data_IF_832234475932
#
_entry.id   IF_832234475932
#
_cell.length_a   1.000
_cell.length_b   1.000
_cell.length_c   1.000
_cell.angle_alpha   90.00
_cell.angle_beta   90.00
_cell.angle_gamma   90.00
#
_symmetry.space_group_name_H-M   'P 1'
#
loop_
_entity.id
_entity.type
_entity.pdbx_description
1 polymer ?
#
# COMPACT_ATOMS: atom_id res chain seq x y z
N UNK A 1 11.39 -19.62 -18.50
CA UNK A 1 10.52 -18.46 -19.22
C UNK A 1 11.03 -17.31 -19.69
N UNK A 2 10.94 -17.07 -21.19
CA UNK A 2 11.76 -16.33 -22.03
C UNK A 2 11.34 -14.91 -21.47
N UNK A 3 12.00 -13.85 -21.21
CA UNK A 3 11.06 -12.77 -20.66
C UNK A 3 11.01 -11.76 -21.57
N UNK A 4 11.61 -12.20 -22.98
CA UNK A 4 11.45 -11.39 -24.06
C UNK A 4 9.84 -11.18 -24.77
N UNK A 5 9.37 -12.64 -24.13
CA UNK A 5 7.84 -12.30 -24.98
C UNK A 5 7.08 -12.19 -23.75
N UNK A 6 7.25 -11.49 -22.80
CA UNK A 6 5.93 -11.43 -21.75
C UNK A 6 5.38 -10.29 -21.96
N UNK A 7 3.89 -10.12 -21.84
CA UNK A 7 3.46 -8.82 -22.20
C UNK A 7 3.46 -8.24 -21.00
N UNK A 8 3.70 -6.38 -21.28
CA UNK A 8 3.65 -5.78 -20.24
C UNK A 8 3.23 -6.04 -18.68
N UNK A 9 1.78 -6.42 -18.44
CA UNK A 9 1.42 -6.45 -17.26
C UNK A 9 2.17 -7.95 -16.65
N UNK A 10 2.54 -8.96 -17.28
CA UNK A 10 2.83 -10.21 -16.63
C UNK A 10 4.46 -9.84 -16.22
N UNK A 11 4.80 -9.01 -16.89
CA UNK A 11 6.76 -8.40 -16.80
C UNK A 11 6.57 -7.52 -15.45
N UNK A 12 5.35 -6.69 -15.73
CA UNK A 12 4.97 -5.43 -14.39
C UNK A 12 5.14 -6.45 -13.14
N UNK A 13 3.87 -7.67 -12.96
CA UNK A 13 3.96 -8.27 -11.85
C UNK A 13 4.88 -8.82 -11.35
N UNK A 14 5.99 -9.58 -11.98
CA UNK A 14 7.18 -10.69 -11.85
C UNK A 14 8.18 -9.41 -11.26
N UNK A 15 8.18 -7.93 -11.87
CA UNK A 15 8.69 -6.66 -11.36
C UNK A 15 8.46 -6.52 -9.54
N UNK A 16 7.61 -6.32 -9.55
CA UNK A 16 6.51 -6.16 -8.02
C UNK A 16 7.15 -7.13 -7.05
N UNK A 17 7.12 -8.86 -7.59
CA UNK A 17 7.13 -9.96 -6.47
C UNK A 17 8.64 -9.69 -6.43
N UNK A 18 9.58 -9.75 -7.36
CA UNK A 18 11.15 -9.64 -7.26
C UNK A 18 11.90 -8.57 -6.17
N UNK A 19 11.41 -7.08 -6.35
CA UNK A 19 10.78 -6.21 -5.83
C UNK A 19 10.51 -6.34 -3.79
N UNK A 20 9.51 -6.94 -3.95
CA UNK A 20 8.56 -7.28 -2.85
C UNK A 20 9.66 -8.47 -2.30
N UNK A 21 10.32 -9.37 -3.04
CA UNK A 21 11.22 -10.40 -2.10
C UNK A 21 12.45 -9.88 -1.82
N UNK A 22 12.97 -8.20 -2.30
CA UNK A 22 14.40 -7.75 -2.19
C UNK A 22 14.49 -6.72 -0.99
N UNK A 23 12.94 -6.03 -1.11
CA UNK A 23 13.15 -4.68 -0.38
C UNK A 23 11.95 -4.85 0.69
N UNK A 24 11.18 -6.30 0.62
CA UNK A 24 9.98 -5.63 1.62
C UNK A 24 9.29 -5.01 1.38
N UNK A 25 7.72 -4.97 1.85
CA UNK A 25 6.53 -3.96 0.98
C UNK A 25 6.78 -2.90 1.33
N UNK A 26 7.24 -2.19 2.27
CA UNK A 26 7.56 -0.82 2.33
C UNK A 26 8.91 -0.35 1.57
N UNK A 27 9.94 -0.92 1.17
CA UNK A 27 10.85 -0.76 0.30
C UNK A 27 10.75 -1.20 -1.47
N UNK A 28 9.84 -2.06 -1.13
CA UNK A 28 9.10 -1.69 -2.53
C UNK A 28 8.35 -0.58 -3.16
N UNK A 29 7.13 0.09 -2.37
CA UNK A 29 6.73 0.95 -2.30
C UNK A 29 7.37 2.10 -2.24
N UNK A 30 8.56 2.60 -1.48
CA UNK A 30 9.27 3.49 -1.74
C UNK A 30 10.08 3.51 -3.09
N UNK A 31 10.54 2.03 -3.38
CA UNK A 31 11.46 2.27 -5.07
C UNK A 31 10.58 2.34 -5.92
N UNK A 32 9.05 1.73 -6.08
CA UNK A 32 8.21 2.70 -7.25
C UNK A 32 7.72 4.08 -6.93
N UNK A 33 7.69 4.42 -5.86
CA UNK A 33 7.48 6.15 -5.83
C UNK A 33 9.16 7.33 -6.69
N UNK A 34 10.04 6.60 -6.13
CA UNK A 34 10.96 7.22 -7.44
C UNK A 34 10.54 7.40 -8.84
N UNK A 35 10.07 6.47 -9.34
CA UNK A 35 10.06 6.39 -11.17
C UNK A 35 8.47 6.54 -11.54
N UNK A 36 7.07 6.60 -10.44
CA UNK A 36 5.78 7.09 -10.71
C UNK A 36 5.22 8.47 -10.27
N UNK A 37 5.60 9.65 -10.62
CA UNK A 37 5.07 10.57 -10.15
C UNK A 37 3.20 10.51 -9.79
N UNK A 38 3.02 9.52 -8.61
CA UNK A 38 1.74 9.33 -8.00
C UNK A 38 0.83 10.20 -7.95
N UNK A 39 -0.47 9.88 -8.23
CA UNK A 39 -1.30 10.74 -9.02
C UNK A 39 -2.42 10.77 -7.85
N UNK A 40 -3.49 11.66 -7.72
CA UNK A 40 -4.19 11.70 -6.97
C UNK A 40 -4.03 12.80 -5.51
N UNK A 41 -5.05 13.31 -5.27
CA UNK A 41 -5.49 14.26 -3.95
C UNK A 41 -5.58 13.41 -3.24
N UNK A 42 -4.53 12.59 -2.13
CA UNK A 42 -5.04 12.00 -1.32
C UNK A 42 -5.56 12.76 -0.03
N UNK A 43 -5.45 13.87 0.40
CA UNK A 43 -6.21 15.15 1.29
C UNK A 43 -7.67 14.34 0.90
N UNK A 44 -7.88 15.07 -0.50
CA UNK A 44 -9.58 14.67 -0.86
C UNK A 44 -9.67 13.94 -0.94
N UNK A 45 -9.30 12.53 -1.24
CA UNK A 45 -9.70 11.36 -1.02
C UNK A 45 -10.14 10.75 -0.07
N UNK A 46 -9.15 11.19 1.06
CA UNK A 46 -9.12 10.90 2.58
C UNK A 46 -10.53 11.42 3.30
N UNK A 47 -10.94 12.93 3.00
CA UNK A 47 -11.87 13.18 3.66
C UNK A 47 -13.02 12.64 3.23
N UNK A 48 -13.41 11.65 2.37
CA UNK A 48 -14.14 11.10 1.92
C UNK A 48 -15.09 9.61 2.59
N UNK A 49 -13.39 9.56 3.20
CA UNK A 49 -13.95 7.66 3.37
C UNK A 49 -13.72 7.94 4.74
N UNK A 50 -12.66 8.60 5.13
CA UNK A 50 -12.34 8.87 7.01
C UNK A 50 -13.58 9.97 7.49
N UNK A 51 -14.47 9.68 7.53
CA UNK A 51 -15.71 9.88 8.99
C UNK A 51 -15.03 10.35 10.04
N UNK A 52 -15.49 12.16 10.56
CA UNK A 52 -14.97 12.37 11.35
C UNK A 52 -14.77 11.24 12.91
N UNK A 53 -13.75 10.72 13.56
CA UNK A 53 -13.62 9.65 14.15
C UNK A 53 -12.80 10.16 14.80
N UNK A 54 -13.43 10.11 16.54
CA UNK A 54 -13.20 10.60 17.66
C UNK A 54 -11.59 9.68 18.02
N UNK A 55 -10.61 10.56 18.51
CA UNK A 55 -9.63 9.72 18.91
C UNK A 55 -10.00 8.74 19.87
N UNK A 56 -11.12 9.62 20.64
CA UNK A 56 -10.86 8.36 21.92
C UNK A 56 -11.42 7.18 21.73
N UNK A 57 -13.17 6.95 20.99
CA UNK A 57 -13.29 5.93 20.31
C UNK A 57 -12.61 5.09 19.35
N UNK A 58 -11.36 5.69 19.05
CA UNK A 58 -10.33 4.89 18.26
C UNK A 58 -9.71 4.15 19.37
N UNK A 59 -8.85 5.03 20.39
CA UNK A 59 -8.46 3.80 21.70
C UNK A 59 -9.30 3.01 21.94
N UNK A 60 -10.16 3.14 22.26
CA UNK A 60 -11.38 2.03 23.16
C UNK A 60 -11.31 0.94 22.47
N UNK A 61 -11.39 1.40 21.43
CA UNK A 61 -11.30 0.05 19.80
C UNK A 61 -10.72 -1.00 19.98
N UNK A 62 -9.47 0.06 19.83
CA UNK A 62 -7.77 -0.46 20.10
C UNK A 62 -7.39 -1.63 21.42
N UNK A 63 -8.07 -0.65 22.52
CA UNK A 63 -7.70 -1.43 23.76
C UNK A 63 -9.31 -2.72 24.08
N UNK A 64 -10.18 -2.90 23.24
CA UNK A 64 -11.33 -3.94 22.99
C UNK A 64 -11.09 -4.94 22.53
N UNK A 65 -9.65 -4.45 21.65
CA UNK A 65 -9.50 -5.62 20.18
C UNK A 65 -7.71 -6.31 21.29
N UNK A 66 -7.38 -5.62 22.13
CA UNK A 66 -6.28 -6.33 22.95
C UNK A 66 -7.26 -6.94 24.06
N UNK A 67 -7.98 -6.67 24.70
CA UNK A 67 -9.09 -7.21 25.65
C UNK A 67 -9.42 -8.45 25.40
N UNK A 68 -9.69 -9.03 23.92
CA UNK A 68 -10.53 -10.01 23.33
C UNK A 68 -9.46 -11.31 22.47
N UNK A 69 -7.91 -11.04 22.64
CA UNK A 69 -6.82 -11.84 22.35
C UNK A 69 -6.64 -12.20 24.03
#
# INVERSE_FOLDING_TARGET
MDIQTLNPAALRKLGIEALTKALGPVGMVRFLQQFETGVGDYTKEREQWLKESDIKSIADQIKNRRKKK
#
